data_IF_410745865661
#
_entry.id   IF_410745865661
#
_cell.length_a   1.000
_cell.length_b   1.000
_cell.length_c   1.000
_cell.angle_alpha   90.00
_cell.angle_beta   90.00
_cell.angle_gamma   90.00
#
_symmetry.space_group_name_H-M   'P 1'
#
loop_
_entity.id
_entity.type
_entity.pdbx_description
1 polymer ?
#
# COMPACT_ATOMS: atom_id res chain seq x y z
N UNK A 1 -17.16 1.63 7.61
CA UNK A 1 -15.43 2.62 7.25
C UNK A 1 -14.38 1.63 6.93
N UNK A 2 -14.08 1.45 5.35
CA UNK A 2 -13.34 0.87 4.99
C UNK A 2 -12.23 0.13 6.15
N UNK A 3 -11.67 1.93 6.40
CA UNK A 3 -10.75 1.94 7.69
C UNK A 3 -11.00 0.33 8.87
N UNK A 4 -12.07 0.21 9.31
CA UNK A 4 -12.01 -0.76 10.27
C UNK A 4 -12.06 -2.22 9.94
N UNK A 5 -12.56 -2.65 8.33
CA UNK A 5 -12.46 -3.69 7.77
C UNK A 5 -10.82 -4.13 7.28
N UNK A 6 -9.85 -2.95 7.21
CA UNK A 6 -8.48 -3.52 6.58
C UNK A 6 -7.77 -3.51 8.43
N UNK A 7 -8.29 -2.86 9.22
CA UNK A 7 -7.84 -3.37 10.42
C UNK A 7 -8.16 -4.61 11.03
N UNK A 8 -9.14 -4.76 11.26
CA UNK A 8 -9.94 -6.00 11.49
C UNK A 8 -9.38 -7.45 10.37
N UNK A 9 -9.12 -7.61 9.40
CA UNK A 9 -8.17 -8.34 8.32
C UNK A 9 -6.40 -8.09 9.00
N UNK A 10 -6.10 -7.07 9.30
CA UNK A 10 -4.47 -7.15 9.82
C UNK A 10 -4.28 -7.18 11.35
N UNK A 11 -5.90 -7.53 11.81
CA UNK A 11 -5.54 -7.84 13.17
C UNK A 11 -4.79 -9.08 13.67
N UNK A 12 -5.15 -10.32 12.77
CA UNK A 12 -4.43 -11.51 13.39
C UNK A 12 -2.75 -11.83 12.95
N UNK A 13 -2.04 -10.86 12.06
CA UNK A 13 -0.77 -10.58 11.67
C UNK A 13 -0.15 -9.52 12.58
N UNK A 14 -0.52 -8.77 13.02
CA UNK A 14 -0.15 -7.56 14.02
C UNK A 14 -0.26 -6.99 14.97
N UNK A 15 -1.60 -7.20 15.47
CA UNK A 15 -2.50 -7.33 16.79
C UNK A 15 -2.60 -5.90 17.33
N UNK A 16 -1.98 -5.84 18.56
CA UNK A 16 -1.80 -4.15 18.99
C UNK A 16 -0.59 -3.33 18.65
N UNK A 17 0.10 -4.21 17.79
CA UNK A 17 1.15 -3.66 16.79
C UNK A 17 0.66 -2.54 15.70
N UNK A 18 -0.55 -2.63 15.63
CA UNK A 18 -1.30 -1.88 14.49
C UNK A 18 -1.44 -0.27 14.83
N UNK A 19 -0.50 0.43 14.09
CA UNK A 19 -0.65 1.98 14.48
C UNK A 19 -1.14 2.86 13.61
N UNK A 20 -1.63 3.86 14.31
CA UNK A 20 -2.19 5.19 13.27
C UNK A 20 -1.22 6.63 13.52
N UNK A 21 -1.10 7.09 12.39
CA UNK A 21 -0.67 8.11 12.36
C UNK A 21 -0.70 9.30 11.16
N UNK A 22 -0.72 10.78 11.53
CA UNK A 22 -1.25 11.57 10.14
C UNK A 22 0.33 11.93 9.40
N UNK A 23 -0.54 11.94 8.12
CA UNK A 23 0.80 12.65 7.12
C UNK A 23 1.22 11.21 5.93
N UNK A 24 0.67 10.88 4.39
CA UNK A 24 0.95 10.11 4.01
C UNK A 24 2.64 10.28 3.84
N UNK A 25 3.45 11.17 3.82
CA UNK A 25 4.73 11.05 3.84
C UNK A 25 5.20 10.36 4.87
N UNK A 26 5.11 10.95 6.42
CA UNK A 26 5.24 10.66 7.51
C UNK A 26 5.47 9.08 7.56
N UNK A 27 4.47 8.39 7.24
CA UNK A 27 4.17 7.21 7.35
C UNK A 27 4.87 6.30 6.39
N UNK A 28 4.69 7.06 5.37
CA UNK A 28 6.37 6.00 4.21
C UNK A 28 7.93 6.24 4.71
N UNK A 29 8.02 7.53 5.15
CA UNK A 29 8.85 7.75 6.14
C UNK A 29 9.30 6.41 7.38
N UNK A 30 8.44 6.65 7.91
CA UNK A 30 8.14 5.48 9.38
C UNK A 30 9.22 4.11 8.79
N UNK A 31 8.72 3.67 7.59
CA UNK A 31 8.63 2.10 6.93
C UNK A 31 10.10 2.04 6.31
N UNK A 32 10.54 3.45 5.70
CA UNK A 32 11.85 3.22 5.10
C UNK A 32 13.21 3.42 6.53
N UNK A 33 12.71 4.09 7.69
CA UNK A 33 13.33 4.37 8.54
C UNK A 33 13.16 3.14 9.54
N UNK A 34 12.48 2.00 9.47
CA UNK A 34 12.16 0.49 9.85
C UNK A 34 11.60 1.03 11.61
N UNK A 35 10.98 1.75 11.44
CA UNK A 35 9.96 2.38 12.33
C UNK A 35 8.62 1.28 12.42
N UNK A 36 8.34 1.07 11.02
CA UNK A 36 6.99 0.08 10.91
C UNK A 36 7.25 -1.14 9.77
N UNK A 37 7.26 -2.01 9.62
CA UNK A 37 7.11 -3.16 9.09
C UNK A 37 6.19 -3.10 7.86
N UNK A 38 5.26 -2.07 7.24
CA UNK A 38 4.41 -1.64 6.22
C UNK A 38 3.82 -0.54 6.67
N UNK A 39 3.01 -0.06 5.61
CA UNK A 39 2.23 1.11 5.58
C UNK A 39 0.66 0.80 4.75
N UNK A 40 0.09 0.21 5.16
CA UNK A 40 -1.37 0.08 4.25
C UNK A 40 -2.24 0.77 4.08
N UNK A 41 -2.48 1.40 3.11
CA UNK A 41 -4.20 2.23 3.17
C UNK A 41 -4.56 1.70 1.67
N UNK A 42 -6.07 1.44 2.01
CA UNK A 42 -7.08 0.66 1.41
C UNK A 42 -7.63 2.29 0.35
N UNK A 43 -7.95 3.28 1.24
CA UNK A 43 -8.80 4.35 0.51
C UNK A 43 -7.70 4.97 -0.66
N UNK A 44 -8.33 5.43 -1.60
CA UNK A 44 -7.23 6.28 -3.10
C UNK A 44 -6.96 7.72 -2.71
N UNK A 45 -7.15 8.17 -1.20
CA UNK A 45 -6.99 9.25 -0.61
C UNK A 45 -5.30 9.95 -0.65
N UNK A 46 -4.32 9.45 -1.35
CA UNK A 46 -3.39 10.00 -1.58
C UNK A 46 -3.08 9.95 -2.81
N UNK A 47 -2.27 11.01 -3.28
CA UNK A 47 -2.13 11.08 -4.48
C UNK A 47 -0.36 11.19 -5.01
N UNK A 48 -0.29 10.99 -6.25
CA UNK A 48 1.14 11.16 -7.10
C UNK A 48 2.34 11.83 -5.86
N UNK A 49 2.19 12.78 -5.79
CA UNK A 49 3.02 13.56 -5.15
C UNK A 49 2.99 13.43 -3.59
N UNK A 50 2.49 12.99 -3.17
CA UNK A 50 2.64 12.79 -1.42
C UNK A 50 3.22 11.02 -1.72
N UNK A 51 3.18 10.11 -2.79
CA UNK A 51 4.03 8.93 -2.63
C UNK A 51 5.57 8.75 -3.69
N UNK A 52 5.68 9.84 -5.01
CA UNK A 52 6.63 9.55 -5.68
C UNK A 52 8.17 9.85 -4.72
N UNK A 53 8.46 11.00 -3.86
CA UNK A 53 9.58 11.13 -2.99
C UNK A 53 10.14 9.81 -2.38
N UNK A 54 9.00 9.40 -1.28
CA UNK A 54 9.21 8.46 -0.32
C UNK A 54 9.25 6.74 -1.17
N UNK A 55 8.69 6.50 -2.34
CA UNK A 55 8.81 5.22 -2.78
C UNK A 55 10.24 5.36 -3.49
N UNK A 56 10.76 6.71 -4.35
CA UNK A 56 12.31 6.72 -5.23
C UNK A 56 12.69 6.11 -3.74
N UNK A 57 13.03 6.53 -2.22
CA UNK A 57 13.52 6.31 -1.12
C UNK A 57 13.69 4.47 -0.55
N UNK A 58 12.33 4.19 -0.76
CA UNK A 58 12.24 2.95 -0.30
C UNK A 58 12.65 1.69 -1.63
N UNK A 59 12.52 2.46 -2.97
CA UNK A 59 13.14 1.72 -3.68
C UNK A 59 14.65 1.89 -3.66
N UNK A 60 15.66 2.68 -3.53
CA UNK A 60 16.64 2.67 -3.55
C UNK A 60 16.96 2.01 -2.51
N UNK A 61 16.54 1.50 -0.90
CA UNK A 61 16.74 0.53 0.23
C UNK A 61 16.80 -0.69 -0.38
N UNK A 62 15.72 -0.74 -1.77
CA UNK A 62 15.52 -2.29 -2.47
C UNK A 62 13.86 -2.50 -1.77
N UNK A 63 13.21 -1.90 -1.36
CA UNK A 63 12.00 -1.96 -1.17
C UNK A 63 11.18 -1.10 -2.35
N UNK A 64 9.69 -0.88 -1.98
CA UNK A 64 8.42 -0.32 -2.81
C UNK A 64 7.49 0.38 -2.22
N UNK A 65 6.27 0.70 -3.10
CA UNK A 65 4.97 0.86 -3.03
C UNK A 65 4.51 0.09 -4.33
N UNK A 66 3.58 -1.02 -3.50
CA UNK A 66 2.45 -1.45 -4.52
C UNK A 66 1.27 -1.21 -4.57
N UNK A 67 0.55 -0.90 -5.42
CA UNK A 67 -0.70 -1.03 -5.32
C UNK A 67 -1.89 -1.32 -4.95
N UNK A 68 -2.68 -1.54 -4.23
CA UNK A 68 -3.05 -2.23 -3.17
C UNK A 68 -4.33 -3.13 -3.87
N UNK A 69 -4.92 -3.40 -4.46
CA UNK A 69 -6.54 -3.60 -5.08
C UNK A 69 -5.98 -4.41 -6.56
N UNK A 70 -4.59 -3.83 -7.20
CA UNK A 70 -3.96 -4.42 -8.20
C UNK A 70 -2.86 -5.61 -7.68
N UNK A 71 -2.44 -5.27 -7.01
CA UNK A 71 -1.38 -6.79 -6.25
C UNK A 71 -2.51 -7.38 -5.73
N UNK A 72 -3.62 -7.24 -5.08
CA UNK A 72 -4.55 -8.40 -4.52
C UNK A 72 -5.03 -8.97 -5.98
N UNK A 73 -5.42 -8.51 -6.61
CA UNK A 73 -6.04 -9.52 -7.82
C UNK A 73 -5.12 -10.04 -8.59
N UNK A 74 -3.47 -9.29 -9.02
CA UNK A 74 -2.43 -10.25 -9.69
C UNK A 74 -2.47 -12.24 -8.42
N UNK A 75 -2.46 -11.48 -7.04
CA UNK A 75 -2.01 -12.49 -5.93
C UNK A 75 -2.98 -13.56 -5.96
N UNK A 76 -4.33 -12.88 -6.15
CA UNK A 76 -5.36 -14.19 -6.16
C UNK A 76 -5.51 -15.03 -7.47
N UNK A 77 -4.51 -14.57 -8.69
CA UNK A 77 -4.65 -15.07 -9.86
C UNK A 77 -2.91 -16.21 -10.13
N UNK A 78 -2.35 -16.20 -8.90
CA UNK A 78 -1.36 -17.37 -8.22
C UNK A 78 0.07 -16.65 -8.38
N UNK A 79 0.07 -15.34 -9.25
CA UNK A 79 1.44 -14.40 -9.44
C UNK A 79 1.86 -13.67 -8.54
N UNK A 80 2.96 -14.31 -7.85
CA UNK A 80 3.57 -14.01 -6.22
C UNK A 80 4.65 -12.81 -6.26
N UNK A 81 5.67 -13.08 -7.28
CA UNK A 81 7.04 -12.38 -7.39
C UNK A 81 7.17 -10.95 -8.08
N UNK A 82 6.13 -10.64 -8.85
CA UNK A 82 6.16 -9.31 -9.59
C UNK A 82 4.29 -8.55 -9.22
N UNK A 83 4.08 -7.67 -8.17
CA UNK A 83 3.18 -7.44 -8.02
C UNK A 83 3.19 -5.74 -8.19
N UNK A 84 2.36 -5.23 -8.61
CA UNK A 84 2.16 -3.76 -9.57
C UNK A 84 2.45 -2.88 -8.93
N UNK A 85 3.66 -1.98 -8.81
CA UNK A 85 4.00 -0.58 -8.52
C UNK A 85 2.87 0.23 -8.47
N UNK A 86 3.00 1.87 -7.93
CA UNK A 86 2.37 3.04 -8.36
C UNK A 86 3.87 3.19 -9.56
N UNK A 87 2.79 3.83 -11.04
CA UNK A 87 3.32 4.53 -11.46
C UNK A 87 2.80 5.82 -11.65
N UNK A 88 3.96 7.03 -11.87
CA UNK A 88 3.37 8.66 -11.72
C UNK A 88 3.04 9.33 -12.94
N UNK A 89 3.83 8.36 -13.90
CA UNK A 89 3.67 8.90 -15.63
C UNK A 89 2.80 9.43 -16.26
N UNK A 90 1.51 8.18 -16.25
CA UNK A 90 0.24 8.52 -16.40
C UNK A 90 -1.19 9.15 -15.36
N UNK A 91 -2.34 9.74 -16.18
CA UNK A 91 -3.00 10.12 -15.13
C UNK A 91 -3.78 9.13 -15.51
N UNK A 92 -5.21 8.79 -14.15
CA UNK A 92 -6.87 7.78 -14.49
C UNK A 92 -7.19 8.93 -15.60
N UNK A 93 -7.76 7.83 -16.29
CA UNK A 93 -8.34 8.69 -17.93
C UNK A 93 -9.94 8.22 -16.93
N UNK A 94 -10.79 9.63 -17.09
CA UNK A 94 -11.82 9.78 -17.52
C UNK A 94 -12.42 10.72 -15.83
N UNK A 95 -10.98 10.60 -15.13
CA UNK A 95 -11.37 11.10 -13.43
C UNK A 95 -11.07 13.04 -13.69
N UNK A 96 -11.34 13.74 -12.97
CA UNK A 96 -11.17 15.15 -13.10
C UNK A 96 -10.40 15.86 -12.26
N UNK A 97 -9.71 16.88 -12.44
CA UNK A 97 -8.74 17.96 -11.47
C UNK A 97 -7.52 16.92 -10.78
N UNK A 98 -7.70 17.07 -9.38
CA UNK A 98 -6.51 16.55 -8.75
C UNK A 98 -6.74 14.52 -8.91
N UNK A 99 -8.03 14.32 -8.59
CA UNK A 99 -8.39 13.03 -9.13
C UNK A 99 -7.76 12.00 -9.96
N UNK A 100 -7.34 12.88 -11.38
CA UNK A 100 -6.36 12.21 -12.41
C UNK A 100 -5.11 11.80 -11.62
N UNK A 101 -4.53 11.97 -10.68
CA UNK A 101 -3.14 11.82 -10.13
C UNK A 101 -3.74 10.80 -8.44
N UNK A 102 -4.82 10.37 -8.47
CA UNK A 102 -4.61 9.90 -6.93
C UNK A 102 -4.19 8.45 -7.01
N UNK A 103 -3.71 7.85 -6.04
CA UNK A 103 -3.38 6.60 -5.95
C UNK A 103 -4.61 5.24 -6.10
N UNK A 104 -5.68 5.57 -7.01
CA UNK A 104 -6.41 4.64 -6.52
C UNK A 104 -6.33 3.33 -6.54
N UNK A 105 -7.21 2.49 -5.85
CA UNK A 105 -7.14 1.07 -5.11
C UNK A 105 -6.08 0.95 -3.77
N UNK A 106 -5.65 2.29 -3.31
CA UNK A 106 -4.45 2.37 -2.40
C UNK A 106 -3.04 1.83 -2.50
N UNK A 107 -2.59 1.40 -1.52
CA UNK A 107 -1.31 1.07 -1.59
C UNK A 107 -0.59 0.52 -0.22
N UNK A 108 0.34 -0.39 -0.49
CA UNK A 108 1.61 -1.29 0.06
C UNK A 108 2.68 -0.28 0.31
N UNK A 109 3.03 0.44 1.25
CA UNK A 109 4.55 0.85 1.16
C UNK A 109 5.35 -0.38 2.09
N UNK A 110 6.50 -0.84 1.46
CA UNK A 110 7.50 -1.99 2.31
C UNK A 110 9.02 -1.63 1.96
N UNK A 111 9.53 -2.16 3.15
CA UNK A 111 11.08 -1.95 3.04
C UNK A 111 11.46 -3.12 2.60
N UNK A 112 10.87 -4.39 3.25
CA UNK A 112 10.89 -6.04 3.51
C UNK A 112 10.31 -6.60 2.76
N UNK A 113 10.76 -7.82 1.85
CA UNK A 113 9.96 -8.47 1.08
C UNK A 113 8.86 -9.25 1.79
N UNK A 114 9.70 -9.66 3.04
CA UNK A 114 8.72 -10.64 3.95
C UNK A 114 7.63 -10.00 4.53
N UNK A 115 7.91 -8.62 4.81
CA UNK A 115 6.86 -8.09 5.15
C UNK A 115 5.51 -7.59 4.42
N UNK A 116 5.97 -7.43 2.95
CA UNK A 116 4.93 -7.39 2.08
C UNK A 116 3.87 -8.60 1.54
N UNK A 117 5.31 -9.73 1.66
CA UNK A 117 4.28 -11.37 1.65
C UNK A 117 3.51 -11.37 2.75
N UNK A 118 3.70 -11.39 3.59
CA UNK A 118 2.77 -11.67 4.70
C UNK A 118 1.38 -10.93 5.02
N UNK A 119 1.85 -9.57 4.82
CA UNK A 119 0.46 -8.28 4.59
C UNK A 119 -0.34 -9.19 3.53
N UNK A 120 0.22 -9.21 2.32
CA UNK A 120 -0.73 -10.06 0.89
C UNK A 120 -1.12 -11.26 1.45
N UNK A 121 -0.57 -12.31 2.00
CA UNK A 121 -1.32 -13.64 2.71
C UNK A 121 -2.33 -13.15 3.00
N UNK A 122 -2.33 -12.49 4.33
CA UNK A 122 -3.15 -11.89 5.24
C UNK A 122 -4.44 -11.57 4.30
N UNK A 123 -4.17 -10.56 3.58
CA UNK A 123 -5.43 -9.41 3.21
C UNK A 123 -5.79 -10.03 1.67
N UNK A 124 -5.40 -11.01 1.21
CA UNK A 124 -5.86 -11.72 -0.26
C UNK A 124 -6.45 -13.11 0.62
N UNK A 125 -6.49 -13.74 1.85
CA UNK A 125 -7.51 -14.48 2.43
C UNK A 125 -9.03 -13.87 2.90
N UNK A 126 -8.73 -12.57 3.22
CA UNK A 126 -10.33 -11.86 3.31
C UNK A 126 -10.92 -11.86 2.06
N UNK A 127 -12.18 -12.35 2.32
CA UNK A 127 -13.30 -12.33 0.73
C UNK A 127 -13.98 -10.80 0.57
N UNK A 128 -13.62 -10.06 2.14
CA UNK A 128 -14.47 -8.83 1.64
C UNK A 128 -13.40 -8.21 1.12
N UNK A 129 -13.98 -7.23 -0.28
CA UNK A 129 -13.22 -5.98 -0.85
C UNK A 129 -13.13 -4.78 -0.35
N UNK A 130 -12.05 -4.55 -0.21
CA UNK A 130 -11.34 -2.94 0.60
C UNK A 130 -11.74 -1.99 -0.12
#
# INVERSE_FOLDING_TARGET
NETTVLQKALAPLYGERLCFASGAGYKMLCVALGLADAYVLSEGSTFKWDSCGPHAILRALGGGIVNLSAALKVWRAGQHNNLPELTYNKPIEGAMGAERWANQGGLIAYLCHKHLKAVMVTLANVTDTF
#
